data_IF_245318578257
#
_entry.id   IF_245318578257
#
_cell.length_a   1.000
_cell.length_b   1.000
_cell.length_c   1.000
_cell.angle_alpha   90.00
_cell.angle_beta   90.00
_cell.angle_gamma   90.00
#
_symmetry.space_group_name_H-M   'P 1'
#
loop_
_entity.id
_entity.type
_entity.pdbx_description
1 polymer ?
#
# COMPACT_ATOMS: atom_id res chain seq x y z
N UNK A 1 -21.92 18.61 -29.06
CA UNK A 1 -22.22 17.08 -28.37
C UNK A 1 -21.41 16.43 -29.04
N UNK A 2 -20.35 16.14 -28.82
CA UNK A 2 -19.88 15.17 -27.48
C UNK A 2 -18.69 15.22 -27.16
N UNK A 3 -18.00 15.80 -26.83
CA UNK A 3 -17.60 15.66 -25.17
C UNK A 3 -16.55 14.09 -25.45
N UNK A 4 -15.14 14.01 -25.81
CA UNK A 4 -14.73 12.99 -25.60
C UNK A 4 -13.51 13.08 -24.09
N UNK A 5 -14.36 12.57 -23.34
CA UNK A 5 -14.01 12.91 -21.71
C UNK A 5 -13.00 11.70 -21.73
N UNK A 6 -11.44 11.77 -21.92
CA UNK A 6 -10.44 11.43 -21.71
C UNK A 6 -9.77 12.07 -20.01
N UNK A 7 -10.69 11.13 -19.13
CA UNK A 7 -10.06 11.50 -17.85
C UNK A 7 -8.52 11.17 -18.38
N UNK A 8 -7.45 11.91 -17.70
CA UNK A 8 -6.37 12.19 -18.06
C UNK A 8 -5.57 11.78 -16.76
N UNK A 9 -5.18 10.47 -17.16
CA UNK A 9 -4.32 9.60 -15.37
C UNK A 9 -3.38 10.67 -15.05
N UNK A 10 -3.08 11.26 -13.80
CA UNK A 10 -2.27 11.90 -13.60
C UNK A 10 -0.80 11.17 -13.30
N UNK A 11 0.64 11.04 -13.44
CA UNK A 11 1.37 9.89 -13.08
C UNK A 11 1.88 10.47 -11.11
N UNK A 12 1.31 9.11 -10.91
CA UNK A 12 1.88 9.40 -9.44
C UNK A 12 3.76 9.80 -9.42
N UNK A 13 4.19 11.14 -8.34
CA UNK A 13 5.19 11.20 -8.32
C UNK A 13 5.87 11.36 -6.29
N UNK A 14 6.99 10.46 -6.77
CA UNK A 14 7.35 10.45 -5.33
C UNK A 14 8.28 12.10 -5.17
N UNK A 15 7.87 12.83 -4.02
CA UNK A 15 8.48 13.90 -3.31
C UNK A 15 8.98 14.15 -1.78
N UNK A 16 9.59 14.78 -1.55
CA UNK A 16 10.26 15.20 -0.39
C UNK A 16 11.67 14.44 0.23
N UNK A 17 12.69 14.62 -0.53
CA UNK A 17 13.99 13.17 -0.43
C UNK A 17 14.31 13.83 0.96
N UNK A 18 13.84 14.88 1.88
CA UNK A 18 14.61 15.49 2.78
C UNK A 18 15.38 14.75 4.07
N UNK A 19 14.85 13.48 3.78
CA UNK A 19 15.41 12.16 4.50
C UNK A 19 16.48 11.03 3.76
N UNK A 20 16.62 11.46 2.11
CA UNK A 20 17.01 10.55 1.36
C UNK A 20 18.18 10.67 1.81
N UNK A 21 18.81 9.20 1.67
CA UNK A 21 20.44 9.10 2.14
C UNK A 21 20.76 8.09 1.00
N UNK A 22 22.34 8.56 0.76
CA UNK A 22 23.01 7.91 -0.64
C UNK A 22 23.59 6.50 0.23
N UNK A 23 23.20 5.62 -0.57
CA UNK A 23 24.02 4.67 0.16
C UNK A 23 25.28 3.92 -0.75
N UNK A 24 26.20 4.04 -0.28
CA UNK A 24 27.79 3.55 -0.86
C UNK A 24 28.98 5.11 -0.86
N UNK A 25 28.38 5.94 0.19
CA UNK A 25 29.75 7.10 0.50
C UNK A 25 29.75 7.60 2.32
N UNK A 26 28.49 6.62 2.84
CA UNK A 26 28.75 7.12 4.27
C UNK A 26 29.82 6.24 5.26
N UNK A 27 31.03 7.34 6.06
CA UNK A 27 31.42 6.34 6.86
C UNK A 27 30.51 6.00 8.15
N UNK A 28 30.77 4.96 8.66
CA UNK A 28 29.92 4.56 10.17
C UNK A 28 29.39 5.80 10.97
N UNK A 29 30.65 6.74 11.07
CA UNK A 29 29.85 7.56 12.18
C UNK A 29 28.80 8.51 11.55
N UNK A 30 28.29 8.52 10.58
CA UNK A 30 27.26 9.10 10.31
C UNK A 30 25.58 8.81 10.43
N UNK A 31 26.35 6.95 10.32
CA UNK A 31 24.79 6.64 10.88
C UNK A 31 24.16 7.38 12.45
N UNK A 32 25.18 7.97 13.61
CA UNK A 32 24.69 7.66 14.69
C UNK A 32 24.01 8.86 14.76
N UNK A 33 24.32 10.19 14.07
CA UNK A 33 23.60 11.71 14.43
C UNK A 33 22.21 11.71 14.52
N UNK A 34 21.18 10.66 13.78
CA UNK A 34 19.95 10.98 13.45
C UNK A 34 19.21 10.12 14.02
N UNK A 35 18.62 11.87 15.17
CA UNK A 35 17.99 11.71 16.16
C UNK A 35 16.38 10.73 15.43
N UNK A 36 15.86 9.66 15.80
CA UNK A 36 14.61 8.79 15.16
C UNK A 36 14.11 10.07 14.09
N UNK A 37 14.40 10.07 12.82
CA UNK A 37 13.79 10.98 11.93
C UNK A 37 13.04 10.24 11.14
N UNK A 38 11.69 10.32 11.00
CA UNK A 38 10.73 9.29 10.16
C UNK A 38 9.38 9.73 10.48
N UNK A 39 8.70 9.30 9.27
CA UNK A 39 6.82 9.23 9.79
C UNK A 39 6.85 8.23 10.22
N UNK A 40 6.16 8.48 11.95
CA UNK A 40 5.12 7.28 12.30
C UNK A 40 4.40 6.39 11.34
N UNK A 41 4.51 5.42 11.77
CA UNK A 41 3.43 4.11 10.96
C UNK A 41 4.01 3.42 9.67
N UNK A 42 4.62 4.30 9.15
CA UNK A 42 5.59 3.78 8.07
C UNK A 42 6.98 3.40 8.01
N UNK A 43 7.73 3.49 9.32
CA UNK A 43 8.78 3.17 9.70
C UNK A 43 8.74 1.55 10.11
N UNK A 44 9.72 0.74 9.62
CA UNK A 44 9.95 -0.54 9.93
C UNK A 44 10.46 -0.55 11.57
N UNK A 45 10.40 -1.98 11.89
CA UNK A 45 10.90 -1.62 13.30
C UNK A 45 12.36 -1.79 13.78
N UNK A 46 12.72 -2.25 12.61
CA UNK A 46 14.52 -1.75 12.90
C UNK A 46 15.09 -0.43 12.94
N UNK A 47 14.27 0.19 12.10
CA UNK A 47 14.66 1.73 12.03
C UNK A 47 14.60 2.61 13.30
N UNK A 48 13.83 2.08 14.21
CA UNK A 48 13.14 2.49 15.29
C UNK A 48 14.56 2.02 16.29
N UNK A 49 15.08 0.61 15.85
CA UNK A 49 15.64 0.37 16.92
C UNK A 49 17.89 0.20 16.46
N UNK A 50 17.84 0.47 15.66
CA UNK A 50 19.27 0.48 15.10
C UNK A 50 19.86 1.46 14.19
N UNK A 51 18.27 2.03 13.77
CA UNK A 51 19.39 3.76 13.07
C UNK A 51 19.08 3.50 11.64
N UNK A 52 19.20 2.28 11.12
CA UNK A 52 19.52 1.36 9.87
C UNK A 52 18.22 2.04 8.46
N UNK A 53 18.64 2.92 7.85
CA UNK A 53 18.23 3.25 6.16
C UNK A 53 18.63 1.85 5.29
N UNK A 54 18.16 1.39 5.03
CA UNK A 54 18.65 0.97 3.36
C UNK A 54 17.51 0.46 2.22
N UNK A 55 17.45 -0.28 1.43
CA UNK A 55 16.14 -0.42 0.29
C UNK A 55 15.33 -1.28 0.90
N UNK A 56 15.58 -1.87 1.99
CA UNK A 56 14.38 -3.14 2.31
C UNK A 56 13.66 -1.49 3.66
N UNK A 57 14.31 -0.72 3.84
CA UNK A 57 13.05 0.34 4.63
C UNK A 57 12.22 1.13 3.79
N UNK A 58 12.48 1.17 2.56
CA UNK A 58 11.78 1.84 1.85
C UNK A 58 10.59 0.69 0.98
N UNK A 59 10.99 -0.35 1.26
CA UNK A 59 10.13 -1.87 0.69
C UNK A 59 9.23 -1.37 1.86
N UNK A 60 9.65 -1.42 3.12
CA UNK A 60 8.81 -1.91 4.02
C UNK A 60 7.04 -0.21 3.93
N UNK A 61 7.83 0.54 3.92
CA UNK A 61 7.47 1.74 3.67
C UNK A 61 5.77 1.93 2.63
N UNK A 62 6.72 1.20 1.52
CA UNK A 62 5.90 0.81 0.32
C UNK A 62 4.49 -0.14 0.55
N UNK A 63 4.79 -0.71 1.52
CA UNK A 63 3.98 -1.76 2.19
C UNK A 63 2.69 -1.49 2.88
N UNK A 64 2.96 -0.50 3.39
CA UNK A 64 1.94 0.48 4.05
C UNK A 64 1.01 1.29 3.48
N UNK A 65 2.20 1.84 2.16
CA UNK A 65 1.08 3.00 1.52
C UNK A 65 0.40 2.12 0.29
N UNK A 66 0.66 0.65 0.12
CA UNK A 66 -0.20 -0.15 -0.70
C UNK A 66 -1.35 -0.72 0.45
N UNK A 67 -1.12 -1.20 1.66
CA UNK A 67 -2.16 -1.60 2.66
C UNK A 67 -3.04 0.01 2.93
N UNK A 68 -3.27 1.05 3.07
CA UNK A 68 -3.96 2.68 2.70
C UNK A 68 -4.25 2.63 1.41
N UNK A 69 -4.26 2.11 0.52
CA UNK A 69 -4.61 2.23 -0.79
C UNK A 69 -5.58 1.08 -0.94
N UNK A 70 -5.48 0.15 -0.38
CA UNK A 70 -6.35 -0.95 -0.43
C UNK A 70 -7.53 -0.95 0.66
N UNK A 71 -7.49 -0.19 1.71
CA UNK A 71 -8.38 0.04 2.15
C UNK A 71 -8.99 1.44 2.73
N UNK A 72 -8.24 2.27 2.29
CA UNK A 72 -8.42 3.41 2.09
C UNK A 72 -8.48 4.05 3.57
N UNK A 73 -7.40 3.84 4.98
CA UNK A 73 -7.33 3.91 6.10
C UNK A 73 -5.94 4.60 6.23
N UNK A 74 -5.89 4.98 6.83
CA UNK A 74 -4.48 5.80 7.36
C UNK A 74 -3.52 4.85 8.38
N UNK A 75 -2.22 4.97 7.92
CA UNK A 75 -1.23 3.91 8.38
C UNK A 75 -1.21 3.86 10.10
N UNK A 76 -1.39 4.53 10.74
CA UNK A 76 -2.12 5.22 12.47
C UNK A 76 -3.16 6.01 12.68
N UNK A 77 -3.95 5.12 13.30
CA UNK A 77 -5.27 5.93 13.01
C UNK A 77 -5.58 5.97 14.95
N UNK A 78 -6.19 6.89 15.40
CA UNK A 78 -6.25 7.11 16.85
C UNK A 78 -7.86 5.88 17.04
N UNK A 79 -7.43 5.10 17.77
CA UNK A 79 -8.85 4.55 18.36
C UNK A 79 -9.39 5.52 19.08
N UNK A 80 -10.83 5.81 18.97
CA UNK A 80 -11.45 6.85 20.00
C UNK A 80 -12.24 5.57 20.94
N UNK A 81 -12.44 4.90 20.82
CA UNK A 81 -12.77 3.95 22.08
C UNK A 81 -12.36 3.18 22.85
N UNK A 82 -11.14 3.07 22.92
CA UNK A 82 -9.77 2.69 23.86
C UNK A 82 -9.00 3.92 24.35
N UNK A 83 -8.00 3.31 25.68
CA UNK A 83 -7.34 4.58 25.98
C UNK A 83 -6.02 4.73 24.72
N UNK A 84 -4.66 5.66 25.07
CA UNK A 84 -4.27 6.46 23.20
C UNK A 84 -3.49 5.30 22.88
N UNK A 85 -3.97 4.46 22.58
CA UNK A 85 -3.07 3.26 21.75
C UNK A 85 -3.59 3.85 20.25
N UNK A 86 -2.44 3.78 19.56
CA UNK A 86 -2.27 3.81 18.07
C UNK A 86 -2.78 2.78 17.06
N UNK A 87 -3.65 2.62 16.32
CA UNK A 87 -3.95 1.39 16.04
C UNK A 87 -2.92 1.56 14.62
N UNK A 88 -2.41 0.32 14.22
CA UNK A 88 -1.33 0.27 13.19
C UNK A 88 -1.85 -0.78 12.08
N UNK A 89 -2.18 -0.13 10.66
CA UNK A 89 -2.81 -0.61 9.94
C UNK A 89 -1.70 -1.90 9.41
N UNK A 90 -0.60 -2.05 9.76
CA UNK A 90 0.66 -3.21 9.52
C UNK A 90 -0.48 -4.37 10.47
N UNK A 91 -0.71 -3.96 11.80
CA UNK A 91 -1.70 -5.18 12.66
C UNK A 91 -3.06 -5.50 11.89
N UNK A 92 -3.18 -4.71 10.93
CA UNK A 92 -5.01 -4.94 10.53
C UNK A 92 -4.29 -6.46 9.11
N UNK A 93 -3.36 -5.78 8.63
CA UNK A 93 -3.06 -6.61 7.56
C UNK A 93 -2.77 -8.06 7.85
N UNK A 94 -1.88 -8.00 8.86
CA UNK A 94 -1.28 -9.14 9.71
C UNK A 94 -2.37 -9.92 10.34
N UNK A 95 -3.35 -9.56 10.57
CA UNK A 95 -4.69 -9.87 11.07
C UNK A 95 -5.50 -10.81 10.21
N UNK A 96 -5.27 -10.18 8.90
CA UNK A 96 -6.62 -11.07 7.47
C UNK A 96 -5.57 -11.96 7.30
N UNK A 97 -4.13 -11.95 7.08
CA UNK A 97 -3.83 -13.35 7.18
C UNK A 97 -3.55 -14.54 7.80
N UNK A 98 -4.22 -14.15 9.38
CA UNK A 98 -3.86 -15.28 10.28
C UNK A 98 -5.54 -15.42 10.63
N UNK A 99 -7.04 -15.22 9.62
CA UNK A 99 -7.84 -15.38 9.68
C UNK A 99 -8.57 -16.70 8.99
N UNK A 100 -8.82 -17.80 9.34
CA UNK A 100 -9.39 -19.04 8.74
C UNK A 100 -9.72 -18.63 7.00
N UNK A 101 -10.30 -17.28 6.39
CA UNK A 101 -10.44 -17.10 5.68
C UNK A 101 -10.22 -15.65 5.13
N UNK A 102 -8.53 -15.27 4.58
CA UNK A 102 -8.31 -13.97 4.44
C UNK A 102 -8.75 -13.35 3.34
N UNK A 103 -9.47 -14.05 2.11
CA UNK A 103 -10.29 -13.59 1.22
C UNK A 103 -11.50 -12.74 2.17
N UNK A 104 -12.55 -13.35 2.78
CA UNK A 104 -13.48 -12.57 3.15
C UNK A 104 -13.43 -11.97 4.02
N UNK A 105 -12.12 -11.77 5.24
CA UNK A 105 -11.51 -10.70 5.79
C UNK A 105 -10.51 -9.50 5.41
N UNK A 106 -10.58 -9.74 4.03
CA UNK A 106 -9.74 -8.83 3.21
C UNK A 106 -11.36 -7.83 2.59
N UNK A 107 -12.06 -8.14 2.35
CA UNK A 107 -13.09 -7.77 1.45
C UNK A 107 -14.01 -6.89 2.63
N UNK A 108 -14.04 -7.76 3.77
CA UNK A 108 -14.40 -6.22 5.15
C UNK A 108 -13.65 -5.56 5.62
N UNK A 109 -12.55 -4.96 4.57
CA UNK A 109 -11.83 -3.64 4.79
C UNK A 109 -11.44 -2.97 3.78
N UNK A 110 -11.52 -3.78 2.56
CA UNK A 110 -11.17 -2.82 1.56
C UNK A 110 -11.97 -1.49 1.64
N UNK A 111 -11.35 -0.91 1.01
CA UNK A 111 -12.17 0.58 1.38
C UNK A 111 -13.36 0.76 0.07
N UNK A 112 -14.65 1.33 0.85
CA UNK A 112 -15.90 1.10 0.57
C UNK A 112 -15.86 2.56 -0.34
N UNK A 113 -15.25 3.36 -1.10
CA UNK A 113 -15.17 4.43 -1.80
C UNK A 113 -15.00 3.66 -3.03
N UNK A 114 -14.37 2.68 -3.16
CA UNK A 114 -14.21 1.59 -4.12
C UNK A 114 -16.07 0.69 -4.93
N UNK A 115 -16.96 0.88 -3.94
CA UNK A 115 -18.11 0.65 -4.54
C UNK A 115 -18.20 -0.70 -5.07
N UNK A 116 -17.20 -2.05 -4.52
CA UNK A 116 -17.25 -3.33 -5.57
C UNK A 116 -16.62 -2.90 -7.25
N UNK A 117 -15.61 -2.05 -7.65
CA UNK A 117 -15.66 -1.81 -8.62
C UNK A 117 -14.26 -2.20 -8.76
N UNK A 118 -13.58 -3.48 -8.50
CA UNK A 118 -12.60 -3.73 -8.58
C UNK A 118 -12.41 -5.49 -8.73
N UNK A 119 -11.64 -6.10 -9.25
CA UNK A 119 -11.69 -7.65 -9.50
C UNK A 119 -11.19 -8.31 -7.72
N UNK A 120 -11.49 -8.99 -7.39
CA UNK A 120 -10.74 -9.27 -5.81
C UNK A 120 -10.21 -10.33 -5.91
N UNK A 121 -9.54 -10.86 -7.08
CA UNK A 121 -8.45 -11.86 -7.23
C UNK A 121 -7.06 -10.59 -7.46
N UNK A 122 -7.19 -9.61 -7.97
CA UNK A 122 -6.36 -8.20 -7.78
C UNK A 122 -6.38 -7.70 -7.03
N UNK A 123 -7.02 -7.66 -5.61
CA UNK A 123 -6.97 -7.25 -4.45
C UNK A 123 -6.23 -7.36 -3.85
N UNK A 124 -6.72 -9.43 -3.78
CA UNK A 124 -6.08 -10.34 -2.37
C UNK A 124 -4.26 -10.27 -3.43
N UNK A 125 -4.02 -10.37 -4.56
CA UNK A 125 -2.43 -9.96 -5.18
C UNK A 125 -1.94 -9.06 -4.19
N UNK A 126 -2.69 -7.79 -4.83
CA UNK A 126 -2.32 -6.35 -4.35
C UNK A 126 -2.06 -6.44 -2.34
N UNK A 127 -2.84 -7.40 -1.66
CA UNK A 127 -2.61 -7.41 -0.41
C UNK A 127 -1.64 -7.98 -0.10
N UNK A 128 -1.28 -9.49 -0.76
CA UNK A 128 -0.42 -10.64 -0.02
C UNK A 128 1.24 -9.86 -0.52
N UNK A 129 1.59 -8.77 -1.89
CA UNK A 129 2.44 -8.18 -2.05
C UNK A 129 2.78 -7.36 -0.83
N UNK A 130 1.54 -6.41 -0.60
CA UNK A 130 1.82 -5.14 1.06
C UNK A 130 1.80 -5.98 2.10
N UNK A 131 1.97 -7.14 2.42
CA UNK A 131 2.24 -8.49 3.63
C UNK A 131 3.38 -8.90 3.40
N UNK A 132 4.43 -9.13 2.11
CA UNK A 132 5.28 -9.45 2.21
C UNK A 132 5.85 -8.68 2.21
N UNK A 133 5.83 -7.15 2.13
CA UNK A 133 6.96 -5.87 2.01
C UNK A 133 6.85 -5.81 3.76
N UNK A 134 5.82 -5.99 4.16
CA UNK A 134 5.48 -5.91 5.74
C UNK A 134 6.25 -6.59 6.95
N UNK A 135 7.48 -7.78 6.08
CA UNK A 135 7.43 -8.64 6.82
C UNK A 135 8.48 -7.83 8.04
N UNK A 136 8.25 -8.00 9.08
CA UNK A 136 9.27 -7.92 10.40
C UNK A 136 10.90 -8.02 10.22
N UNK A 137 11.07 -9.13 9.34
CA UNK A 137 12.83 -9.53 9.16
C UNK A 137 13.11 -8.77 7.78
N UNK A 138 13.86 -7.86 7.64
CA UNK A 138 14.46 -7.20 6.21
C UNK A 138 14.78 -8.24 5.25
N UNK A 139 15.31 -9.47 5.41
CA UNK A 139 15.91 -10.05 4.40
C UNK A 139 14.82 -10.63 3.62
N UNK A 140 13.44 -10.80 4.71
CA UNK A 140 12.42 -11.91 4.11
C UNK A 140 11.59 -11.17 3.18
N UNK A 141 11.30 -9.28 3.17
CA UNK A 141 10.88 -8.58 2.46
C UNK A 141 11.57 -8.34 1.23
N UNK A 142 10.50 -8.81 0.00
CA UNK A 142 11.31 -8.46 -1.53
C UNK A 142 11.73 -7.69 -2.04
N UNK A 143 12.38 -7.72 -3.25
CA UNK A 143 13.15 -6.53 -3.31
C UNK A 143 11.98 -5.76 -4.68
N UNK A 144 11.94 -4.18 -4.53
CA UNK A 144 11.26 -3.60 -5.24
C UNK A 144 10.96 -3.72 -6.50
N UNK A 145 12.41 -4.25 -7.13
CA UNK A 145 11.81 -4.90 -8.59
C UNK A 145 10.72 -5.96 -8.72
N UNK A 146 10.36 -7.08 -7.81
CA UNK A 146 9.44 -8.29 -7.56
C UNK A 146 8.62 -7.58 -6.80
N UNK A 147 8.27 -6.36 -6.68
CA UNK A 147 7.08 -5.60 -6.11
C UNK A 147 6.58 -5.04 -7.43
N UNK A 148 7.32 -4.06 -8.12
CA UNK A 148 6.79 -3.63 -9.62
C UNK A 148 6.25 -4.54 -10.75
N UNK A 149 7.03 -5.46 -10.32
CA UNK A 149 6.57 -7.00 -11.73
C UNK A 149 5.02 -7.38 -11.21
N UNK A 150 4.75 -7.59 -9.66
CA UNK A 150 3.88 -8.09 -9.30
C UNK A 150 2.61 -7.05 -9.62
N UNK A 151 3.10 -5.72 -9.29
CA UNK A 151 2.30 -4.75 -9.13
C UNK A 151 1.46 -4.35 -10.80
N UNK A 152 2.73 -4.84 -11.52
CA UNK A 152 2.78 -4.58 -13.25
C UNK A 152 1.69 -6.08 -13.63
N UNK A 153 1.73 -7.05 -13.46
CA UNK A 153 0.58 -7.63 -13.68
C UNK A 153 -0.88 -7.82 -13.02
N UNK A 154 -0.85 -7.01 -12.32
CA UNK A 154 -2.32 -6.69 -11.15
C UNK A 154 -2.65 -5.57 -12.02
N UNK A 155 -1.68 -4.75 -13.03
CA UNK A 155 -2.17 -4.07 -13.79
C UNK A 155 -2.84 -3.93 -14.92
N UNK A 156 -2.69 -5.05 -15.40
CA UNK A 156 -2.63 -5.67 -17.01
C UNK A 156 -4.15 -6.41 -16.66
N UNK A 157 -4.10 -7.64 -15.84
CA UNK A 157 -5.16 -8.08 -15.47
C UNK A 157 -6.50 -7.04 -15.24
N UNK A 158 -6.68 -6.27 -14.57
CA UNK A 158 -7.43 -5.13 -13.76
C UNK A 158 -7.78 -4.37 -15.03
N UNK A 159 -6.71 -3.73 -16.66
CA UNK A 159 -7.38 -3.46 -17.55
C UNK A 159 -8.11 -4.32 -18.60
N UNK A 160 -7.57 -5.81 -18.71
CA UNK A 160 -8.69 -6.85 -19.22
C UNK A 160 -10.21 -7.38 -18.45
N UNK A 161 -10.22 -7.13 -17.08
CA UNK A 161 -11.07 -7.31 -16.27
C UNK A 161 -11.96 -5.69 -16.91
N UNK A 162 -12.14 -4.50 -17.01
CA UNK A 162 -12.50 -3.66 -17.04
C UNK A 162 -13.26 -3.59 -18.47
N UNK A 163 -12.38 -4.25 -19.12
CA UNK A 163 -12.60 -4.50 -20.92
C UNK A 163 -13.61 -5.67 -21.16
N UNK A 164 -13.75 -6.43 -20.20
CA UNK A 164 -14.56 -7.86 -19.75
C UNK A 164 -16.07 -6.83 -19.74
N UNK A 165 -16.23 -6.23 -18.96
CA UNK A 165 -17.54 -5.40 -18.31
C UNK A 165 -18.26 -4.49 -19.45
N UNK A 166 -17.06 -4.00 -20.37
CA UNK A 166 -18.18 -3.29 -21.46
C UNK A 166 -18.81 -3.77 -22.41
N UNK A 167 -18.33 -5.12 -22.54
CA UNK A 167 -19.43 -6.08 -23.30
C UNK A 167 -20.81 -6.65 -22.74
N UNK A 168 -21.01 -6.47 -21.65
CA UNK A 168 -22.44 -6.32 -20.65
C UNK A 168 -22.62 -5.48 -19.58
N UNK A 169 -23.50 -4.26 -19.84
CA UNK A 169 -23.84 -3.79 -18.86
C UNK A 169 -24.59 -2.24 -19.19
N UNK A 170 -25.76 -2.48 -18.35
CA UNK A 170 -26.61 -1.43 -18.30
C UNK A 170 -25.99 -0.75 -16.66
N UNK A 171 -24.69 -0.89 -16.54
CA UNK A 171 -23.85 -0.38 -14.80
C UNK A 171 -23.71 0.97 -15.14
N UNK A 172 -23.90 1.73 -16.37
CA UNK A 172 -23.44 2.95 -16.16
C UNK A 172 -24.74 4.64 -16.21
N UNK A 173 -26.03 3.62 -15.81
CA UNK A 173 -27.26 4.68 -15.71
C UNK A 173 -27.47 5.60 -14.39
N UNK A 174 -26.60 5.34 -13.14
CA UNK A 174 -26.61 5.79 -11.82
C UNK A 174 -25.34 6.97 -11.94
N UNK A 175 -25.10 6.86 -11.98
CA UNK A 175 -23.80 7.90 -11.84
C UNK A 175 -23.62 9.08 -12.98
N UNK A 176 -24.93 9.65 -13.87
CA UNK A 176 -25.07 10.48 -14.56
C UNK A 176 -26.59 10.99 -14.40
N UNK A 177 -27.15 11.80 -13.64
CA UNK A 177 -28.37 12.51 -13.45
C UNK A 177 -28.83 13.22 -12.09
N UNK A 178 -27.28 14.33 -11.80
CA UNK A 178 -28.24 15.72 -11.36
C UNK A 178 -26.93 16.77 -12.05
#
# INVERSE_FOLDING_TARGET
MEGSDTTVRKPSTVADFGLAKLVGRTNEEDLIATRLVGTPGYLPPESVKELQVTPKTDVFAFGVVLAELITGQRALTRDNNEPPKLKSLITVVNKIFREEDPESALEAVVDGNLRGSYPMEDVCKMAEIAEWCLSEDPVNRPEMREVVQTISQIMTSSVEWEASLGGNSQVFSGLLGR
#
